data_IF_704388961315
#
_entry.id   IF_704388961315
#
_cell.length_a   1.000
_cell.length_b   1.000
_cell.length_c   1.000
_cell.angle_alpha   90.00
_cell.angle_beta   90.00
_cell.angle_gamma   90.00
#
_symmetry.space_group_name_H-M   'P 1'
#
loop_
_entity.id
_entity.type
_entity.pdbx_description
1 polymer ?
#
# COMPACT_ATOMS: atom_id res chain seq x y z
N UNK A 1 -6.75 -3.69 -23.42
CA UNK A 1 -7.24 -2.11 -22.87
C UNK A 1 -7.22 -1.91 -21.51
N UNK A 2 -6.32 -1.11 -20.93
CA UNK A 2 -6.39 -0.60 -19.43
C UNK A 2 -7.15 -0.07 -19.56
N UNK A 3 -8.12 -0.31 -18.37
CA UNK A 3 -9.02 0.55 -17.93
C UNK A 3 -8.47 1.63 -17.03
N UNK A 4 -8.31 2.95 -17.67
CA UNK A 4 -7.32 4.01 -16.66
C UNK A 4 -8.73 3.85 -15.34
N UNK A 5 -8.31 3.99 -14.38
CA UNK A 5 -8.92 3.84 -13.06
C UNK A 5 -9.77 5.13 -13.03
N UNK A 6 -10.98 5.02 -13.37
CA UNK A 6 -12.45 6.43 -13.42
C UNK A 6 -12.04 7.05 -11.91
N UNK A 7 -11.46 6.49 -10.68
CA UNK A 7 -11.50 6.97 -9.45
C UNK A 7 -10.22 7.98 -9.47
N UNK A 8 -8.98 7.49 -10.07
CA UNK A 8 -7.52 8.55 -10.49
C UNK A 8 -8.38 9.59 -10.72
N UNK A 9 -8.90 9.54 -11.96
CA UNK A 9 -9.17 10.65 -12.98
C UNK A 9 -9.60 11.38 -12.68
N UNK A 10 -11.08 11.14 -11.76
CA UNK A 10 -12.23 12.19 -11.00
C UNK A 10 -11.43 13.19 -9.72
N UNK A 11 -10.74 11.93 -8.97
CA UNK A 11 -9.80 12.36 -8.24
C UNK A 11 -8.47 13.81 -8.84
N UNK A 12 -8.13 13.48 -9.56
CA UNK A 12 -6.81 14.20 -11.09
C UNK A 12 -8.04 15.32 -11.28
N UNK A 13 -9.19 15.40 -12.05
CA UNK A 13 -10.05 16.45 -12.04
C UNK A 13 -10.48 17.42 -11.15
N UNK A 14 -11.07 16.90 -9.56
CA UNK A 14 -10.93 17.37 -8.71
C UNK A 14 -9.35 18.20 -8.52
N UNK A 15 -8.39 17.85 -8.16
CA UNK A 15 -7.40 18.37 -7.61
C UNK A 15 -7.46 20.11 -9.01
N UNK A 16 -7.09 19.43 -10.05
CA UNK A 16 -6.84 20.40 -11.32
C UNK A 16 -8.24 21.68 -10.77
N UNK A 17 -9.45 21.29 -10.93
CA UNK A 17 -10.37 22.22 -10.81
C UNK A 17 -10.71 22.89 -9.39
N UNK A 18 -10.24 22.69 -8.18
CA UNK A 18 -10.02 22.96 -7.34
C UNK A 18 -9.61 24.19 -6.72
N UNK A 19 -9.11 24.81 -7.70
CA UNK A 19 -8.12 26.19 -7.55
C UNK A 19 -6.85 26.08 -6.58
N UNK A 20 -6.66 24.71 -6.60
CA UNK A 20 -4.86 24.02 -6.48
C UNK A 20 -3.95 24.87 -7.51
N UNK A 21 -3.85 24.72 -8.73
CA UNK A 21 -3.59 25.79 -9.96
C UNK A 21 -3.88 27.26 -9.93
N UNK A 22 -3.36 28.34 -9.42
CA UNK A 22 -3.98 29.63 -9.77
C UNK A 22 -3.49 30.21 -11.17
N UNK A 23 -4.64 30.73 -11.76
CA UNK A 23 -4.39 30.92 -13.27
C UNK A 23 -2.87 31.78 -13.59
N UNK A 24 -2.13 31.42 -12.23
CA UNK A 24 -0.77 32.23 -12.74
C UNK A 24 0.43 31.01 -12.82
N UNK A 25 0.06 29.99 -12.61
CA UNK A 25 1.04 28.38 -12.36
C UNK A 25 1.22 28.36 -13.17
N UNK A 26 2.76 28.60 -13.14
CA UNK A 26 3.79 27.81 -14.27
C UNK A 26 3.77 26.79 -15.08
N UNK A 27 3.41 25.84 -16.32
CA UNK A 27 4.16 24.62 -16.64
C UNK A 27 4.59 23.63 -16.05
N UNK A 28 5.94 24.17 -15.15
CA UNK A 28 6.82 23.37 -14.64
C UNK A 28 5.91 22.88 -13.04
N UNK A 29 5.14 24.19 -12.67
CA UNK A 29 4.30 23.40 -11.35
C UNK A 29 2.98 22.62 -11.35
N UNK A 30 2.74 22.97 -12.59
CA UNK A 30 1.48 21.91 -13.08
C UNK A 30 1.76 20.12 -13.36
N UNK A 31 3.02 20.00 -13.96
CA UNK A 31 3.97 19.16 -14.12
C UNK A 31 4.52 18.43 -12.82
N UNK A 32 5.12 19.15 -11.90
CA UNK A 32 5.44 18.77 -10.75
C UNK A 32 3.76 18.06 -9.42
N UNK A 33 2.81 18.97 -9.53
CA UNK A 33 1.64 18.73 -9.01
C UNK A 33 1.09 17.12 -10.12
N UNK A 34 1.53 17.08 -11.20
CA UNK A 34 0.97 15.60 -11.52
C UNK A 34 2.03 14.58 -11.13
N UNK A 35 3.36 14.95 -11.22
CA UNK A 35 4.56 13.89 -10.76
C UNK A 35 3.90 13.45 -9.57
N UNK A 36 3.50 14.40 -8.52
CA UNK A 36 3.45 14.26 -6.84
C UNK A 36 2.12 13.23 -6.94
N UNK A 37 1.11 13.24 -7.57
CA UNK A 37 -0.43 12.64 -7.51
C UNK A 37 0.22 11.49 -8.28
N UNK A 38 0.94 11.17 -9.14
CA UNK A 38 1.45 10.03 -9.88
C UNK A 38 2.21 9.05 -8.91
N UNK A 39 2.78 9.19 -8.26
CA UNK A 39 3.55 9.01 -7.21
C UNK A 39 2.80 8.61 -5.98
N UNK A 40 2.15 9.71 -5.47
CA UNK A 40 1.20 9.55 -4.58
C UNK A 40 0.25 7.90 -4.67
N UNK A 41 -0.27 7.97 -5.40
CA UNK A 41 -1.51 7.29 -6.54
C UNK A 41 -0.68 5.64 -6.47
N UNK A 42 0.64 5.69 -6.65
CA UNK A 42 1.13 4.59 -7.02
C UNK A 42 1.85 3.78 -5.78
N UNK A 43 2.11 4.44 -4.87
CA UNK A 43 2.54 4.59 -3.59
C UNK A 43 1.22 4.33 -2.85
N UNK A 44 0.22 4.29 -3.14
CA UNK A 44 -1.19 3.94 -2.14
C UNK A 44 -1.39 2.60 -2.84
N UNK A 45 -1.43 2.55 -3.57
CA UNK A 45 -2.15 1.13 -4.51
C UNK A 45 -1.19 0.05 -4.41
N UNK A 46 0.34 0.04 -4.27
CA UNK A 46 1.44 -1.04 -4.81
C UNK A 46 2.35 -1.40 -2.96
N UNK A 47 1.66 -0.26 -2.41
CA UNK A 47 2.45 -0.42 -1.25
C UNK A 47 3.86 -0.08 -0.97
N UNK A 48 4.45 0.25 -2.36
CA UNK A 48 5.85 0.81 -2.51
C UNK A 48 6.03 2.62 -1.91
N UNK A 49 7.38 2.45 -1.73
CA UNK A 49 7.93 3.45 -1.58
C UNK A 49 8.70 4.67 -2.07
N UNK A 50 8.20 4.76 -3.41
CA UNK A 50 8.80 5.89 -4.33
C UNK A 50 8.79 6.85 -3.98
N UNK A 51 9.90 8.14 -4.11
CA UNK A 51 10.45 9.35 -3.90
C UNK A 51 9.87 10.27 -5.39
N UNK A 52 9.40 11.24 -5.37
CA UNK A 52 9.30 12.20 -5.71
C UNK A 52 10.68 12.32 -6.89
N UNK A 53 11.87 12.40 -6.27
CA UNK A 53 13.00 12.86 -6.95
C UNK A 53 13.51 11.61 -7.64
N UNK A 54 13.32 10.25 -7.64
CA UNK A 54 13.84 9.21 -7.88
C UNK A 54 12.72 9.10 -9.09
N UNK A 55 11.54 9.27 -9.19
CA UNK A 55 10.35 9.23 -10.31
C UNK A 55 11.31 10.55 -11.67
N UNK A 56 11.73 11.85 -10.96
CA UNK A 56 12.13 13.11 -11.47
C UNK A 56 13.51 12.76 -12.32
N UNK A 57 14.29 11.36 -11.61
CA UNK A 57 15.31 11.05 -12.36
C UNK A 57 15.31 10.16 -13.40
N UNK A 58 14.27 9.70 -13.03
CA UNK A 58 13.95 8.64 -14.13
C UNK A 58 13.35 8.95 -15.57
N UNK A 59 12.94 9.83 -15.37
CA UNK A 59 11.93 10.48 -16.39
C UNK A 59 13.20 11.14 -17.10
N UNK A 60 13.66 11.94 -16.81
CA UNK A 60 15.31 12.65 -17.15
C UNK A 60 16.20 12.02 -18.17
N UNK A 61 16.17 10.53 -17.34
CA UNK A 61 16.80 9.27 -18.16
C UNK A 61 16.18 9.08 -19.27
N UNK A 62 14.57 8.41 -19.48
CA UNK A 62 14.08 8.24 -20.42
C UNK A 62 13.95 9.25 -20.96
N UNK A 63 13.79 10.64 -21.37
CA UNK A 63 13.94 11.90 -22.20
C UNK A 63 15.19 12.15 -23.12
N UNK A 64 16.37 11.28 -22.32
CA UNK A 64 17.96 11.24 -22.56
C UNK A 64 17.66 10.03 -23.64
N UNK A 65 17.19 9.07 -23.29
CA UNK A 65 17.12 7.30 -24.24
C UNK A 65 16.23 7.57 -25.77
N UNK A 66 14.89 8.72 -25.52
CA UNK A 66 14.22 9.14 -26.61
C UNK A 66 14.53 9.30 -28.14
N UNK A 67 15.76 10.36 -27.21
CA UNK A 67 16.89 10.63 -28.46
C UNK A 67 18.26 10.02 -29.00
N UNK A 68 17.98 8.66 -28.44
CA UNK A 68 19.22 7.44 -28.42
C UNK A 68 18.81 6.50 -29.38
N UNK A 69 17.60 6.88 -30.42
CA UNK A 69 16.69 5.37 -30.82
C UNK A 69 17.70 5.58 -32.33
N UNK A 70 18.73 6.19 -32.86
CA UNK A 70 19.40 6.78 -33.97
C UNK A 70 20.79 5.84 -33.65
N UNK A 71 21.38 5.14 -33.04
CA UNK A 71 22.42 4.63 -32.47
C UNK A 71 22.62 3.31 -32.18
N UNK A 72 22.95 1.96 -32.94
CA UNK A 72 23.27 0.83 -32.67
C UNK A 72 24.32 0.53 -32.19
N UNK A 73 24.60 0.16 -30.55
CA UNK A 73 25.30 -1.52 -30.17
C UNK A 73 25.05 -1.42 -28.65
N UNK A 74 24.65 -2.50 -28.45
CA UNK A 74 25.55 -2.65 -27.05
C UNK A 74 26.43 -3.19 -26.67
N UNK A 75 26.96 -2.64 -25.56
CA UNK A 75 28.54 -3.66 -24.85
C UNK A 75 28.16 -4.56 -23.51
N UNK A 76 27.81 -4.99 -23.90
CA UNK A 76 28.16 -6.49 -22.65
C UNK A 76 29.71 -6.35 -21.41
N UNK A 77 29.30 -6.90 -20.58
CA UNK A 77 30.14 -6.86 -19.38
C UNK A 77 31.39 -6.38 -18.90
N UNK A 78 31.55 -6.08 -17.84
CA UNK A 78 32.35 -5.52 -16.85
C UNK A 78 31.90 -5.43 -15.29
N UNK A 79 32.48 -6.50 -14.50
CA UNK A 79 32.83 -6.66 -12.94
C UNK A 79 33.70 -5.67 -12.59
N UNK A 80 33.40 -4.97 -11.33
CA UNK A 80 34.59 -4.83 -10.53
C UNK A 80 33.98 -4.79 -9.22
N UNK A 81 34.32 -5.41 -7.98
CA UNK A 81 34.52 -5.58 -6.74
C UNK A 81 35.05 -4.05 -6.29
N UNK A 82 34.71 -3.70 -5.17
CA UNK A 82 34.80 -2.87 -4.11
C UNK A 82 34.18 -3.21 -2.61
N UNK A 83 35.43 -3.99 -2.22
CA UNK A 83 35.22 -4.41 -0.33
C UNK A 83 35.40 -3.28 0.34
N UNK A 84 34.26 -3.20 1.71
CA UNK A 84 34.39 -2.68 2.71
C UNK A 84 33.84 -3.46 3.91
N UNK A 85 34.54 -4.41 4.88
CA UNK A 85 34.10 -5.26 5.56
C UNK A 85 33.25 -4.41 7.15
N UNK A 86 32.49 -4.89 7.48
CA UNK A 86 32.28 -5.20 9.22
C UNK A 86 30.98 -5.79 9.51
N UNK A 87 30.58 -6.22 10.41
CA UNK A 87 29.63 -7.51 10.39
C UNK A 87 28.20 -7.53 10.40
N UNK A 88 27.26 -8.53 10.00
CA UNK A 88 26.52 -9.42 10.16
C UNK A 88 25.16 -8.99 11.40
N UNK A 89 23.59 -9.32 10.85
CA UNK A 89 23.31 -10.53 10.56
C UNK A 89 22.06 -9.91 9.61
N UNK A 90 22.47 -10.85 8.94
CA UNK A 90 21.18 -11.32 8.24
C UNK A 90 19.70 -10.80 7.97
N UNK A 91 19.15 -9.68 6.89
CA UNK A 91 18.09 -9.67 6.37
C UNK A 91 18.02 -9.67 5.35
N UNK A 92 17.69 -10.91 4.13
CA UNK A 92 17.74 -11.10 3.03
C UNK A 92 16.21 -9.86 2.42
N UNK A 93 17.17 -8.68 2.34
CA UNK A 93 16.47 -7.58 1.49
C UNK A 93 16.34 -8.12 0.12
N UNK A 94 15.91 -9.02 -0.37
CA UNK A 94 15.65 -9.42 -2.11
C UNK A 94 14.77 -8.71 -2.38
N UNK A 95 14.64 -7.71 -3.45
CA UNK A 95 13.79 -6.72 -4.04
C UNK A 95 12.82 -7.75 -4.77
N UNK A 96 11.66 -8.24 -4.66
CA UNK A 96 10.62 -9.33 -4.55
C UNK A 96 10.67 -9.61 -6.70
N UNK A 97 11.70 -10.48 -6.03
CA UNK A 97 11.69 -11.17 -7.92
C UNK A 97 10.31 -11.44 -8.62
N UNK A 98 10.17 -10.93 -9.72
CA UNK A 98 9.10 -10.85 -10.44
C UNK A 98 8.82 -11.88 -11.18
N UNK A 99 8.13 -12.83 -11.00
CA UNK A 99 8.25 -13.94 -12.09
C UNK A 99 6.86 -13.61 -12.99
N UNK A 100 7.28 -14.06 -14.43
CA UNK A 100 6.21 -13.93 -15.38
C UNK A 100 5.36 -14.94 -15.26
N UNK A 101 3.70 -14.75 -15.54
CA UNK A 101 2.62 -15.73 -15.51
C UNK A 101 3.21 -17.24 -15.42
N UNK A 102 3.92 -17.08 -16.88
CA UNK A 102 4.00 -18.43 -17.64
C UNK A 102 5.31 -19.50 -16.64
N UNK A 103 5.81 -18.51 -16.13
CA UNK A 103 7.09 -19.25 -15.30
C UNK A 103 6.40 -19.90 -13.66
N UNK A 104 5.27 -18.49 -13.14
CA UNK A 104 4.54 -18.99 -11.93
C UNK A 104 3.57 -20.43 -12.52
N UNK A 105 2.80 -20.27 -13.49
CA UNK A 105 2.37 -21.60 -13.49
C UNK A 105 3.25 -22.99 -13.91
N UNK A 106 4.52 -22.73 -14.44
CA UNK A 106 5.14 -23.91 -14.87
C UNK A 106 5.67 -24.14 -13.05
N UNK A 107 5.48 -23.72 -12.12
CA UNK A 107 5.95 -23.75 -10.88
C UNK A 107 4.87 -24.55 -10.05
N UNK A 108 3.78 -24.04 -9.88
CA UNK A 108 2.79 -24.31 -9.45
C UNK A 108 2.73 -25.55 -10.33
N UNK A 109 2.22 -26.26 -11.36
CA UNK A 109 2.67 -27.42 -12.48
C UNK A 109 3.78 -28.72 -11.87
N UNK A 110 4.67 -27.95 -11.82
CA UNK A 110 5.88 -28.99 -11.32
C UNK A 110 6.10 -28.74 -9.56
N UNK A 111 4.75 -28.39 -8.80
CA UNK A 111 4.82 -28.93 -7.34
C UNK A 111 6.11 -27.76 -6.65
N UNK A 112 6.60 -26.86 -7.30
CA UNK A 112 7.79 -26.04 -6.50
C UNK A 112 7.02 -24.77 -6.73
N UNK A 113 6.30 -24.66 -5.18
CA UNK A 113 5.71 -23.69 -4.80
C UNK A 113 6.36 -22.26 -3.57
N UNK A 114 7.36 -23.02 -3.33
CA UNK A 114 8.67 -22.47 -2.21
C UNK A 114 9.45 -21.48 -3.03
N UNK A 115 9.58 -21.74 -4.11
CA UNK A 115 10.06 -20.70 -5.65
C UNK A 115 9.03 -19.47 -5.77
N UNK A 116 7.58 -19.39 -5.47
CA UNK A 116 7.17 -18.78 -5.89
C UNK A 116 6.88 -17.55 -4.64
N UNK A 117 7.42 -16.30 -5.49
CA UNK A 117 7.40 -14.64 -4.75
C UNK A 117 6.03 -14.65 -3.70
N UNK A 118 6.13 -14.43 -2.63
CA UNK A 118 4.96 -14.10 -1.71
C UNK A 118 4.73 -15.58 -1.23
N UNK A 119 4.77 -16.42 -1.02
CA UNK A 119 4.03 -17.68 -0.96
C UNK A 119 4.25 -17.66 0.58
N UNK A 120 3.10 -17.79 1.40
CA UNK A 120 3.19 -17.65 3.20
C UNK A 120 2.70 -19.11 3.64
N UNK A 121 3.77 -19.64 4.50
CA UNK A 121 3.02 -20.79 4.99
C UNK A 121 2.06 -20.37 5.90
N UNK A 122 0.57 -21.22 5.67
CA UNK A 122 -0.22 -21.21 6.55
C UNK A 122 -0.26 -21.98 7.68
N UNK A 123 0.13 -21.71 8.99
CA UNK A 123 0.24 -23.79 9.74
C UNK A 123 -1.27 -23.96 10.00
N UNK A 124 -1.50 -25.13 9.65
CA UNK A 124 -2.80 -25.96 10.08
C UNK A 124 -3.71 -25.79 11.58
N UNK A 125 -2.62 -24.74 12.30
CA UNK A 125 -3.05 -24.51 13.52
C UNK A 125 -3.92 -23.58 14.01
N UNK A 126 -5.17 -23.98 14.16
CA UNK A 126 -6.16 -23.00 14.64
C UNK A 126 -5.59 -22.04 15.76
N UNK A 127 -5.93 -20.56 15.53
CA UNK A 127 -5.48 -20.05 16.76
C UNK A 127 -5.76 -20.21 18.55
N UNK A 128 -4.63 -20.17 19.12
CA UNK A 128 -4.58 -20.97 20.31
C UNK A 128 -5.07 -19.56 21.35
N UNK A 129 -5.26 -18.66 21.22
CA UNK A 129 -5.63 -17.48 21.96
C UNK A 129 -7.12 -17.48 22.29
N UNK A 130 -6.83 -17.29 23.80
CA UNK A 130 -8.53 -17.06 24.47
C UNK A 130 -9.48 -15.86 23.08
N UNK A 131 -10.80 -15.91 22.90
CA UNK A 131 -11.15 -14.99 22.22
C UNK A 131 -11.46 -13.81 23.43
N UNK A 132 -11.16 -13.12 22.27
CA UNK A 132 -11.62 -11.29 23.44
C UNK A 132 -13.14 -11.33 23.74
N UNK A 133 -13.42 -11.02 25.12
CA UNK A 133 -14.26 -11.12 26.16
C UNK A 133 -14.65 -9.63 25.92
N UNK A 134 -16.14 -9.24 25.59
CA UNK A 134 -16.60 -8.55 25.94
C UNK A 134 -16.55 -7.58 26.78
N UNK A 135 -16.20 -6.54 27.24
CA UNK A 135 -16.38 -5.66 28.47
C UNK A 135 -17.12 -4.71 28.82
N UNK A 136 -17.94 -4.74 27.38
CA UNK A 136 -18.84 -3.17 27.86
C UNK A 136 -20.28 -4.30 28.05
N UNK A 137 -20.68 -3.30 29.52
CA UNK A 137 -22.27 -3.70 29.85
C UNK A 137 -23.03 -4.18 28.96
N UNK A 138 -23.77 -4.82 29.16
CA UNK A 138 -25.29 -4.47 28.38
C UNK A 138 -25.70 -3.67 28.38
N UNK A 139 -26.42 -2.92 27.31
CA UNK A 139 -27.46 -1.74 27.50
C UNK A 139 -29.01 -2.70 28.30
N UNK A 140 -29.07 -1.75 29.03
CA UNK A 140 -30.49 -1.95 30.23
C UNK A 140 -31.66 -1.79 29.00
N UNK A 141 -32.65 -2.52 29.12
CA UNK A 141 -33.98 -2.14 27.96
C UNK A 141 -34.73 -1.38 28.87
N UNK A 142 -35.63 -0.29 27.69
CA UNK A 142 -36.11 0.37 28.16
C UNK A 142 -36.83 -0.13 29.44
N UNK A 143 -37.52 -1.19 29.16
CA UNK A 143 -38.26 -1.69 30.14
C UNK A 143 -38.14 -2.20 31.25
N UNK A 144 -36.63 -2.60 31.35
CA UNK A 144 -36.10 -2.89 32.88
C UNK A 144 -35.45 -1.51 33.71
N UNK A 145 -35.57 -0.09 32.94
CA UNK A 145 -35.45 1.19 34.03
C UNK A 145 -36.59 1.50 34.25
N UNK A 146 -37.91 0.77 34.29
CA UNK A 146 -39.40 1.73 34.68
C UNK A 146 -39.57 0.75 35.65
N UNK A 147 -39.48 -1.23 36.18
CA UNK A 147 -39.06 -1.51 37.13
C UNK A 147 -38.42 -0.87 38.52
N UNK A 148 -37.35 -0.16 37.96
CA UNK A 148 -36.43 -0.46 39.21
C UNK A 148 -36.81 1.41 39.97
N UNK A 149 -38.01 1.94 39.76
CA UNK A 149 -38.20 3.38 39.96
C UNK A 149 -39.46 3.45 40.93
N UNK A 150 -39.94 2.04 41.01
CA UNK A 150 -41.75 1.39 42.12
C UNK A 150 -40.94 0.51 43.52
N UNK A 151 -39.72 0.83 43.40
CA UNK A 151 -39.44 -0.10 44.37
C UNK A 151 -39.41 0.39 46.11
N UNK A 152 -39.11 1.77 46.18
CA UNK A 152 -39.06 2.59 47.08
C UNK A 152 -40.75 3.17 47.73
N UNK A 153 -40.68 2.13 48.41
CA UNK A 153 -42.55 2.03 49.02
C UNK A 153 -42.21 2.42 50.24
N UNK A 154 -42.59 3.47 51.34
CA UNK A 154 -42.38 4.08 52.59
C UNK A 154 -43.39 3.13 53.51
N UNK A 155 -42.61 2.35 54.04
CA UNK A 155 -43.44 1.72 55.65
C UNK A 155 -43.11 2.47 56.91
N UNK A 156 -44.46 2.77 57.17
CA UNK A 156 -44.73 2.78 58.59
C UNK A 156 -44.23 3.51 59.70
N UNK A 157 -45.41 4.79 59.66
CA UNK A 157 -45.33 5.36 61.36
C UNK A 157 -46.49 5.05 61.58
N UNK A 158 -46.91 5.10 62.89
CA UNK A 158 -47.81 4.24 63.29
C UNK A 158 -47.40 4.26 64.68
N UNK A 159 -48.20 5.53 65.52
CA UNK A 159 -48.61 5.68 66.67
C UNK A 159 -49.96 6.19 67.39
#
# INVERSE_FOLDING_TARGET
MSSSNQTYQQGLASILAGNALSDNSSSDERDELLRRIKVFYFNKTTGNSITIDEVKAFEQSLNQQDLELESLSPPSTGSVVTTTTVPTPSQTNEDPKILSFAEIKELIEAGRLDEIPNNKIIPDSLNDETPSASLVPARKKPWEIVSENQGAIPQDVEV
#
